data_IF_153690555923
#
_entry.id   IF_153690555923
#
_cell.length_a   1.000
_cell.length_b   1.000
_cell.length_c   1.000
_cell.angle_alpha   90.00
_cell.angle_beta   90.00
_cell.angle_gamma   90.00
#
_symmetry.space_group_name_H-M   'P 1'
#
loop_
_entity.id
_entity.type
_entity.pdbx_description
1 polymer ?
#
# COMPACT_ATOMS: atom_id res chain seq x y z
N UNK A 1 -27.31 2.37 -11.02
CA UNK A 1 -28.03 3.56 -11.52
C UNK A 1 -27.97 3.04 -12.91
N UNK A 2 -29.04 3.32 -13.11
CA UNK A 2 -28.93 3.45 -15.08
C UNK A 2 -29.72 2.20 -15.65
N UNK A 3 -31.17 2.69 -15.60
CA UNK A 3 -32.22 1.84 -16.23
C UNK A 3 -32.07 1.88 -17.60
N UNK A 4 -32.23 0.83 -18.77
CA UNK A 4 -33.65 0.89 -19.64
C UNK A 4 -34.19 -0.43 -19.93
N UNK A 5 -35.15 -0.54 -19.24
CA UNK A 5 -36.09 -2.05 -20.17
C UNK A 5 -36.58 -1.31 -21.22
N UNK A 6 -36.52 -2.12 -22.63
CA UNK A 6 -37.59 -1.39 -23.88
C UNK A 6 -37.86 -2.91 -24.05
N UNK A 7 -39.19 -2.41 -23.37
CA UNK A 7 -40.14 -3.74 -24.07
C UNK A 7 -41.00 -3.40 -25.18
N UNK A 8 -40.40 -4.11 -26.50
CA UNK A 8 -41.07 -4.47 -27.48
C UNK A 8 -42.34 -4.99 -27.53
N UNK A 9 -43.31 -4.74 -27.62
CA UNK A 9 -44.37 -5.20 -27.92
C UNK A 9 -44.53 -5.37 -29.65
N UNK A 10 -44.77 -6.26 -30.28
CA UNK A 10 -46.17 -6.04 -31.43
C UNK A 10 -45.89 -7.31 -32.10
N UNK A 11 -46.59 -8.04 -32.60
CA UNK A 11 -47.15 -8.53 -33.83
C UNK A 11 -47.73 -9.95 -33.75
N UNK A 12 -48.75 -10.05 -32.86
CA UNK A 12 -49.84 -11.36 -33.02
C UNK A 12 -50.91 -11.36 -34.71
N UNK A 13 -50.45 -12.11 -35.34
CA UNK A 13 -50.81 -12.27 -36.67
C UNK A 13 -52.61 -12.49 -36.26
N UNK A 14 -53.70 -12.02 -36.38
CA UNK A 14 -55.49 -12.50 -35.89
C UNK A 14 -55.38 -14.11 -36.81
N UNK A 15 -55.92 -15.17 -36.11
CA UNK A 15 -56.19 -16.13 -36.26
C UNK A 15 -57.60 -15.88 -37.09
N UNK A 16 -57.63 -16.59 -38.53
CA UNK A 16 -58.67 -16.38 -39.34
C UNK A 16 -59.33 -17.94 -38.69
N UNK A 17 -60.72 -17.60 -38.27
CA UNK A 17 -61.55 -18.93 -37.63
C UNK A 17 -62.80 -19.39 -39.36
N UNK A 18 -62.25 -20.90 -39.55
CA UNK A 18 -63.18 -21.58 -40.52
C UNK A 18 -64.23 -21.67 -39.83
N UNK A 19 -65.49 -21.42 -39.63
CA UNK A 19 -66.81 -21.65 -39.51
C UNK A 19 -67.12 -23.15 -40.21
N UNK A 20 -66.81 -23.96 -39.92
CA UNK A 20 -67.44 -25.58 -40.77
C UNK A 20 -67.79 -26.62 -39.59
N UNK A 21 -69.40 -26.40 -39.77
CA UNK A 21 -70.35 -27.66 -39.22
C UNK A 21 -69.91 -29.06 -38.69
N UNK A 22 -69.50 -29.73 -37.85
CA UNK A 22 -69.19 -31.39 -38.04
C UNK A 22 -71.06 -31.61 -38.60
N UNK A 23 -70.71 -32.40 -39.44
CA UNK A 23 -71.59 -33.04 -40.17
C UNK A 23 -71.79 -34.78 -38.68
N UNK A 24 -72.92 -34.69 -38.30
CA UNK A 24 -73.48 -35.42 -37.27
C UNK A 24 -73.78 -36.68 -37.77
N UNK A 25 -72.77 -37.94 -38.06
CA UNK A 25 -72.89 -39.39 -37.99
C UNK A 25 -71.04 -39.83 -38.17
N UNK A 26 -71.13 -39.99 -36.69
CA UNK A 26 -69.89 -40.53 -36.49
C UNK A 26 -69.82 -40.82 -34.65
N UNK A 27 -70.76 -40.52 -34.34
CA UNK A 27 -71.07 -40.63 -33.04
C UNK A 27 -71.06 -42.34 -32.66
N UNK A 28 -71.53 -43.17 -33.26
CA UNK A 28 -71.82 -44.37 -32.75
C UNK A 28 -70.51 -45.56 -32.13
N UNK A 29 -69.75 -45.41 -33.24
CA UNK A 29 -68.30 -45.74 -33.09
C UNK A 29 -67.70 -45.56 -31.41
N UNK A 30 -67.29 -44.05 -31.56
CA UNK A 30 -67.13 -43.93 -30.30
C UNK A 30 -67.40 -43.70 -28.86
N UNK A 31 -68.73 -44.22 -28.91
CA UNK A 31 -69.67 -44.70 -27.61
C UNK A 31 -69.53 -46.19 -27.48
N UNK A 32 -69.19 -46.74 -28.24
CA UNK A 32 -68.60 -48.33 -28.02
C UNK A 32 -67.27 -48.09 -27.56
N UNK A 33 -66.56 -47.53 -28.22
CA UNK A 33 -65.15 -48.02 -27.79
C UNK A 33 -64.85 -47.10 -26.34
N UNK A 34 -65.93 -46.34 -25.56
CA UNK A 34 -65.55 -45.19 -24.65
C UNK A 34 -66.42 -45.87 -23.75
N UNK A 35 -67.46 -47.08 -23.60
CA UNK A 35 -68.12 -47.78 -22.99
C UNK A 35 -67.10 -49.37 -22.72
N UNK A 36 -66.40 -49.33 -23.16
CA UNK A 36 -65.56 -50.66 -23.35
C UNK A 36 -64.13 -50.18 -22.51
N UNK A 37 -63.52 -49.51 -22.51
CA UNK A 37 -62.93 -48.66 -21.88
C UNK A 37 -63.46 -48.18 -20.42
N UNK A 38 -64.28 -47.88 -20.22
CA UNK A 38 -65.04 -47.60 -18.45
C UNK A 38 -64.81 -49.11 -17.37
N UNK A 39 -64.88 -50.11 -18.14
CA UNK A 39 -64.98 -51.50 -17.54
C UNK A 39 -63.18 -52.10 -17.66
N UNK A 40 -62.54 -51.26 -17.97
CA UNK A 40 -60.98 -51.39 -18.01
C UNK A 40 -60.46 -51.38 -15.91
N UNK A 41 -59.88 -52.07 -15.78
CA UNK A 41 -59.68 -51.76 -14.33
C UNK A 41 -58.71 -50.84 -14.22
N UNK A 42 -58.88 -50.00 -13.37
CA UNK A 42 -58.12 -48.89 -12.98
C UNK A 42 -56.42 -49.27 -12.99
N UNK A 43 -56.33 -50.31 -12.77
CA UNK A 43 -54.78 -51.16 -13.06
C UNK A 43 -54.59 -51.24 -13.86
N UNK A 44 -55.27 -51.62 -15.36
CA UNK A 44 -54.86 -51.89 -16.18
C UNK A 44 -54.95 -49.89 -17.56
N UNK A 45 -55.67 -49.47 -17.28
CA UNK A 45 -55.05 -47.94 -17.29
C UNK A 45 -54.20 -47.41 -17.25
N UNK A 46 -53.58 -47.86 -15.66
CA UNK A 46 -52.31 -47.54 -15.18
C UNK A 46 -51.06 -47.56 -16.34
N UNK A 47 -51.02 -48.91 -16.35
CA UNK A 47 -50.39 -49.62 -16.69
C UNK A 47 -50.55 -49.43 -18.34
N UNK A 48 -51.63 -49.02 -19.34
CA UNK A 48 -51.25 -48.94 -20.35
C UNK A 48 -51.17 -47.42 -20.93
N UNK A 49 -51.21 -46.48 -19.65
CA UNK A 49 -50.47 -45.12 -19.82
C UNK A 49 -48.88 -44.85 -19.38
N UNK A 50 -48.67 -45.84 -18.31
CA UNK A 50 -47.24 -45.69 -18.37
C UNK A 50 -46.29 -46.74 -19.00
N UNK A 51 -46.61 -47.65 -20.00
CA UNK A 51 -46.05 -47.79 -21.22
C UNK A 51 -46.20 -46.84 -22.44
N UNK A 52 -47.24 -46.10 -22.48
CA UNK A 52 -47.09 -44.99 -23.41
C UNK A 52 -46.39 -44.26 -23.15
N UNK A 53 -46.22 -43.66 -21.71
CA UNK A 53 -45.15 -42.55 -21.21
C UNK A 53 -44.10 -43.22 -21.58
N UNK A 54 -43.69 -44.58 -21.47
CA UNK A 54 -42.26 -45.03 -21.26
C UNK A 54 -41.45 -45.19 -22.73
N UNK A 55 -42.63 -45.68 -23.91
CA UNK A 55 -42.38 -45.55 -25.37
C UNK A 55 -42.09 -43.70 -25.94
N UNK A 56 -43.09 -42.93 -25.34
CA UNK A 56 -42.83 -41.54 -25.23
C UNK A 56 -41.23 -41.09 -25.04
N UNK A 57 -41.42 -41.67 -23.90
CA UNK A 57 -39.78 -41.09 -23.53
C UNK A 57 -38.55 -41.63 -24.12
N UNK A 58 -38.85 -42.98 -24.41
CA UNK A 58 -37.35 -43.79 -25.52
C UNK A 58 -37.78 -42.43 -26.76
N UNK A 59 -38.74 -42.58 -27.27
CA UNK A 59 -38.81 -41.95 -28.51
C UNK A 59 -38.13 -40.43 -28.54
N UNK A 60 -38.40 -39.58 -27.52
CA UNK A 60 -38.05 -38.68 -27.62
C UNK A 60 -36.17 -38.33 -26.98
N UNK A 61 -35.80 -39.44 -26.43
CA UNK A 61 -34.34 -39.91 -25.91
C UNK A 61 -33.89 -40.01 -27.26
N UNK A 62 -34.10 -41.22 -28.09
CA UNK A 62 -33.97 -41.32 -29.53
C UNK A 62 -33.61 -40.29 -30.49
N UNK A 63 -34.57 -39.07 -30.50
CA UNK A 63 -34.28 -38.22 -31.24
C UNK A 63 -33.18 -37.47 -30.74
N UNK A 64 -33.38 -37.22 -29.97
CA UNK A 64 -32.69 -36.47 -28.69
C UNK A 64 -30.61 -36.64 -29.08
N UNK A 65 -30.87 -38.28 -29.09
CA UNK A 65 -29.22 -38.74 -29.78
C UNK A 65 -29.34 -38.23 -31.18
N UNK A 66 -30.06 -38.61 -31.67
CA UNK A 66 -30.10 -37.85 -33.29
C UNK A 66 -29.46 -36.68 -33.26
N UNK A 67 -30.01 -35.58 -32.17
CA UNK A 67 -30.03 -34.43 -32.65
C UNK A 67 -28.75 -33.75 -32.12
N UNK A 68 -27.75 -34.86 -31.57
CA UNK A 68 -26.54 -34.50 -31.46
C UNK A 68 -26.24 -32.89 -30.38
N UNK A 69 -27.26 -32.72 -29.83
CA UNK A 69 -27.51 -31.66 -28.86
C UNK A 69 -27.47 -32.47 -26.98
N UNK A 70 -26.73 -31.96 -26.63
CA UNK A 70 -26.23 -32.01 -25.26
C UNK A 70 -27.37 -31.38 -24.38
N UNK A 71 -28.10 -30.47 -24.46
CA UNK A 71 -28.94 -30.06 -23.46
C UNK A 71 -30.07 -30.77 -23.45
N UNK A 72 -30.84 -31.29 -25.25
CA UNK A 72 -31.57 -31.54 -25.18
C UNK A 72 -31.50 -33.14 -24.73
N UNK A 73 -30.33 -33.76 -24.69
CA UNK A 73 -30.20 -34.90 -24.05
C UNK A 73 -30.05 -35.24 -22.70
N UNK A 74 -29.82 -34.50 -21.81
CA UNK A 74 -29.64 -34.11 -20.51
C UNK A 74 -31.06 -34.08 -20.09
N UNK A 75 -32.48 -33.03 -20.67
CA UNK A 75 -33.54 -32.63 -20.49
C UNK A 75 -34.06 -34.03 -21.22
N UNK A 76 -33.71 -35.17 -22.04
CA UNK A 76 -34.26 -35.79 -22.62
C UNK A 76 -34.01 -37.47 -21.15
N UNK A 77 -33.14 -37.65 -20.97
CA UNK A 77 -32.51 -38.47 -19.96
C UNK A 77 -33.54 -38.23 -18.50
N UNK A 78 -33.70 -36.89 -18.20
CA UNK A 78 -34.23 -36.76 -16.79
C UNK A 78 -35.94 -37.15 -17.58
N UNK A 79 -36.53 -36.86 -18.55
CA UNK A 79 -37.47 -37.58 -18.58
C UNK A 79 -37.95 -39.13 -18.36
N UNK A 80 -36.93 -39.31 -19.36
CA UNK A 80 -36.94 -41.13 -19.02
C UNK A 80 -36.98 -41.25 -18.08
N UNK A 81 -35.93 -41.29 -17.12
CA UNK A 81 -35.91 -41.06 -15.90
C UNK A 81 -37.66 -41.48 -14.59
N UNK A 82 -37.96 -40.23 -14.79
CA UNK A 82 -39.22 -39.89 -14.63
C UNK A 82 -40.20 -40.92 -15.24
N UNK A 83 -40.44 -41.37 -16.43
CA UNK A 83 -40.70 -42.59 -17.23
C UNK A 83 -40.70 -43.67 -16.49
N UNK A 84 -39.66 -44.26 -15.63
CA UNK A 84 -39.25 -45.25 -15.40
C UNK A 84 -38.71 -46.28 -16.27
N UNK A 85 -37.65 -45.71 -17.08
CA UNK A 85 -36.98 -46.48 -18.41
C UNK A 85 -35.90 -47.01 -17.53
N UNK A 86 -35.39 -48.02 -17.88
CA UNK A 86 -34.20 -48.80 -17.77
C UNK A 86 -32.97 -47.85 -17.58
N UNK A 87 -32.10 -47.89 -16.02
CA UNK A 87 -31.23 -46.99 -16.02
C UNK A 87 -29.82 -47.43 -17.15
N UNK A 88 -29.67 -48.59 -17.44
CA UNK A 88 -28.50 -48.65 -17.66
C UNK A 88 -28.60 -48.26 -19.10
N UNK A 89 -30.12 -47.73 -20.19
CA UNK A 89 -30.46 -47.01 -21.33
C UNK A 89 -29.96 -45.26 -21.00
N UNK A 90 -29.93 -44.69 -19.66
CA UNK A 90 -30.53 -43.53 -19.00
C UNK A 90 -28.88 -43.08 -18.88
N UNK A 91 -27.75 -44.28 -18.48
CA UNK A 91 -26.74 -43.82 -18.39
C UNK A 91 -26.22 -43.82 -19.22
N UNK A 92 -26.10 -44.97 -20.54
CA UNK A 92 -25.25 -44.49 -21.53
C UNK A 92 -26.08 -43.42 -22.25
N UNK A 93 -26.67 -42.92 -22.57
CA UNK A 93 -27.17 -41.73 -22.77
C UNK A 93 -26.77 -40.65 -22.44
N UNK A 94 -26.67 -40.24 -20.98
CA UNK A 94 -26.02 -39.59 -19.96
C UNK A 94 -24.65 -39.54 -20.38
N UNK A 95 -23.49 -40.75 -20.63
CA UNK A 95 -22.55 -40.44 -21.21
C UNK A 95 -22.15 -40.41 -23.03
N UNK A 96 -23.03 -40.75 -23.66
CA UNK A 96 -23.06 -40.00 -25.21
C UNK A 96 -23.20 -38.59 -24.41
N UNK A 97 -24.41 -37.68 -23.81
CA UNK A 97 -24.37 -36.47 -23.25
C UNK A 97 -23.04 -35.55 -22.72
N UNK A 98 -22.04 -36.37 -21.85
CA UNK A 98 -21.09 -36.01 -21.77
C UNK A 98 -20.39 -35.77 -22.66
N UNK A 99 -19.96 -36.54 -23.47
CA UNK A 99 -19.18 -36.60 -25.01
C UNK A 99 -19.23 -35.65 -25.80
N UNK A 100 -21.08 -35.53 -25.92
CA UNK A 100 -20.99 -34.40 -27.36
C UNK A 100 -20.75 -33.17 -26.52
N UNK A 101 -20.97 -32.65 -25.19
CA UNK A 101 -21.17 -31.60 -24.53
C UNK A 101 -19.51 -31.31 -24.33
N UNK A 102 -18.31 -32.30 -24.02
CA UNK A 102 -16.64 -32.19 -23.75
C UNK A 102 -16.66 -31.90 -25.43
N UNK A 103 -17.14 -32.43 -26.70
CA UNK A 103 -16.53 -32.49 -27.74
C UNK A 103 -17.46 -30.75 -28.34
N UNK A 104 -18.38 -30.12 -27.85
CA UNK A 104 -19.01 -29.26 -27.65
C UNK A 104 -17.89 -27.86 -27.25
N UNK A 105 -17.44 -27.94 -26.38
CA UNK A 105 -16.55 -27.23 -25.20
C UNK A 105 -14.81 -27.54 -26.12
N UNK A 106 -14.34 -28.76 -26.46
CA UNK A 106 -13.36 -28.69 -27.33
C UNK A 106 -13.51 -27.93 -28.46
N UNK A 107 -14.19 -28.06 -29.29
CA UNK A 107 -14.31 -27.07 -30.68
C UNK A 107 -14.76 -25.49 -30.09
N UNK A 108 -15.13 -25.23 -29.05
CA UNK A 108 -15.25 -23.78 -28.61
C UNK A 108 -14.08 -23.10 -28.46
N UNK A 109 -12.81 -24.69 -27.46
CA UNK A 109 -11.56 -24.13 -27.44
C UNK A 109 -10.66 -24.06 -28.54
N UNK A 110 -10.93 -24.90 -29.51
CA UNK A 110 -10.40 -24.65 -30.76
C UNK A 110 -10.52 -23.16 -31.36
N UNK A 111 -11.88 -22.47 -31.17
CA UNK A 111 -12.10 -21.18 -31.73
C UNK A 111 -11.43 -20.31 -30.97
N UNK A 112 -10.96 -20.24 -29.63
CA UNK A 112 -9.82 -19.29 -29.05
C UNK A 112 -8.87 -19.18 -29.50
N UNK A 113 -8.08 -20.04 -30.12
CA UNK A 113 -6.66 -20.21 -30.11
C UNK A 113 -5.73 -20.13 -29.20
N UNK A 114 -6.33 -20.40 -27.96
CA UNK A 114 -5.57 -20.83 -26.47
C UNK A 114 -5.23 -22.08 -26.24
N UNK A 115 -4.02 -22.47 -26.56
CA UNK A 115 -3.36 -23.74 -26.66
C UNK A 115 -3.30 -24.22 -25.45
N UNK A 116 -2.99 -23.17 -23.96
CA UNK A 116 -3.11 -24.43 -22.75
C UNK A 116 -5.02 -24.50 -22.68
N UNK A 117 -6.20 -23.75 -23.05
CA UNK A 117 -7.34 -24.22 -23.09
C UNK A 117 -7.92 -25.20 -23.72
N UNK A 118 -7.04 -25.54 -24.88
CA UNK A 118 -7.45 -26.83 -25.95
C UNK A 118 -6.93 -28.02 -25.18
N UNK A 119 -5.52 -28.04 -25.01
CA UNK A 119 -4.98 -29.22 -24.07
C UNK A 119 -6.08 -29.66 -22.82
N UNK A 120 -6.32 -28.93 -21.73
CA UNK A 120 -6.71 -29.11 -20.63
C UNK A 120 -8.35 -29.48 -21.61
N UNK A 121 -9.08 -29.06 -22.48
CA UNK A 121 -10.72 -29.89 -22.73
C UNK A 121 -9.91 -31.18 -23.43
N UNK A 122 -9.15 -30.74 -23.91
CA UNK A 122 -8.90 -32.22 -24.73
C UNK A 122 -8.37 -33.40 -23.42
N UNK A 123 -7.57 -33.37 -22.75
CA UNK A 123 -7.56 -34.06 -21.26
C UNK A 123 -9.24 -34.57 -20.64
N UNK A 124 -9.96 -34.07 -20.80
CA UNK A 124 -11.51 -34.14 -20.39
C UNK A 124 -12.25 -34.60 -21.74
N UNK A 125 -11.85 -34.57 -22.74
CA UNK A 125 -12.32 -35.32 -23.58
C UNK A 125 -12.06 -36.60 -24.24
N UNK A 126 -10.25 -36.46 -23.72
CA UNK A 126 -10.13 -38.09 -23.68
C UNK A 126 -10.46 -39.19 -22.58
N UNK A 127 -10.37 -38.55 -21.63
CA UNK A 127 -11.21 -39.37 -19.99
C UNK A 127 -12.53 -39.36 -20.65
N UNK A 128 -13.23 -39.33 -21.47
CA UNK A 128 -15.00 -39.35 -21.74
C UNK A 128 -14.53 -40.13 -23.36
N UNK A 129 -13.63 -41.21 -23.66
CA UNK A 129 -13.46 -41.05 -24.99
C UNK A 129 -14.49 -40.94 -26.27
N UNK A 130 -14.20 -39.33 -26.64
CA UNK A 130 -14.58 -38.55 -27.27
C UNK A 130 -13.39 -39.46 -28.60
N UNK A 131 -14.55 -38.82 -30.01
CA UNK A 131 -13.63 -39.54 -31.50
C UNK A 131 -12.24 -39.16 -31.31
N UNK A 132 -11.52 -40.05 -31.81
CA UNK A 132 -9.56 -39.97 -31.89
C UNK A 132 -9.72 -38.51 -32.81
N UNK A 133 -10.09 -38.70 -33.68
CA UNK A 133 -9.80 -38.08 -35.09
C UNK A 133 -10.22 -36.34 -34.84
N UNK A 134 -11.53 -35.96 -33.63
CA UNK A 134 -11.42 -34.91 -32.57
C UNK A 134 -10.26 -34.86 -31.64
N UNK A 135 -9.53 -35.36 -31.19
CA UNK A 135 -8.52 -35.42 -30.34
C UNK A 135 -7.50 -35.10 -31.01
N UNK A 136 -6.92 -35.61 -32.12
CA UNK A 136 -6.19 -35.67 -33.31
C UNK A 136 -6.06 -33.49 -33.72
N UNK A 137 -6.75 -33.79 -34.07
CA UNK A 137 -7.22 -32.04 -34.72
C UNK A 137 -6.71 -31.15 -33.64
N UNK A 138 -7.60 -31.71 -32.23
CA UNK A 138 -6.87 -30.32 -31.19
C UNK A 138 -5.52 -30.43 -30.44
N UNK A 139 -4.70 -31.75 -30.76
CA UNK A 139 -3.48 -31.93 -30.79
C UNK A 139 -2.62 -30.99 -31.52
N UNK A 140 -3.31 -31.30 -33.03
CA UNK A 140 -2.37 -30.96 -34.07
C UNK A 140 -2.34 -29.38 -33.97
N UNK A 141 -3.45 -28.81 -33.66
CA UNK A 141 -3.46 -27.13 -33.49
C UNK A 141 -3.14 -26.83 -31.96
N UNK A 142 -3.13 -27.38 -31.38
CA UNK A 142 -2.55 -27.65 -29.96
C UNK A 142 -0.84 -27.06 -30.48
N UNK A 143 0.06 -27.80 -31.04
CA UNK A 143 1.07 -28.06 -31.51
C UNK A 143 1.84 -26.79 -32.14
N UNK A 144 0.57 -26.42 -33.40
CA UNK A 144 0.72 -25.38 -33.92
C UNK A 144 0.64 -24.04 -33.29
N UNK A 145 0.08 -23.61 -32.41
CA UNK A 145 -0.13 -22.49 -31.20
C UNK A 145 0.94 -22.67 -30.62
N UNK A 146 1.47 -23.80 -29.88
CA UNK A 146 2.61 -23.83 -29.21
C UNK A 146 4.04 -23.35 -29.75
N UNK A 147 4.26 -24.27 -31.28
CA UNK A 147 5.51 -23.48 -32.20
C UNK A 147 5.45 -22.42 -32.15
N UNK A 148 4.22 -21.58 -32.32
CA UNK A 148 4.26 -19.74 -32.85
C UNK A 148 4.77 -19.08 -31.90
N UNK A 149 4.49 -19.70 -30.30
CA UNK A 149 4.41 -19.17 -29.02
C UNK A 149 5.81 -19.05 -28.49
N UNK A 150 7.01 -20.66 -29.31
CA UNK A 150 8.17 -20.77 -29.04
C UNK A 150 9.12 -19.55 -29.47
N UNK A 151 8.66 -19.49 -31.04
CA UNK A 151 8.65 -18.18 -31.92
C UNK A 151 8.49 -17.03 -31.32
N UNK A 152 7.80 -16.54 -30.60
CA UNK A 152 7.69 -15.53 -29.95
C UNK A 152 8.92 -14.56 -29.14
N UNK A 153 8.72 -13.45 -29.38
CA UNK A 153 9.61 -12.81 -28.56
C UNK A 153 9.69 -12.99 -27.04
N UNK A 154 8.57 -12.78 -26.29
CA UNK A 154 7.91 -12.92 -25.12
C UNK A 154 8.55 -13.94 -24.50
N UNK A 155 9.53 -13.98 -23.13
CA UNK A 155 10.30 -14.93 -22.74
C UNK A 155 9.01 -15.94 -21.82
N UNK A 156 7.91 -14.76 -21.24
CA UNK A 156 6.96 -15.80 -20.46
C UNK A 156 6.10 -16.39 -21.28
N UNK A 157 5.79 -16.28 -22.70
CA UNK A 157 4.52 -17.27 -23.68
C UNK A 157 5.97 -18.32 -23.76
N UNK A 158 7.15 -18.05 -24.08
CA UNK A 158 8.17 -19.17 -24.46
C UNK A 158 8.18 -20.37 -23.37
N UNK A 159 8.38 -19.90 -22.16
CA UNK A 159 8.37 -20.64 -20.80
C UNK A 159 6.86 -21.33 -20.51
N UNK A 160 6.01 -20.65 -20.87
CA UNK A 160 4.58 -21.66 -21.22
C UNK A 160 4.75 -22.44 -22.02
N UNK A 161 4.56 -22.08 -23.34
CA UNK A 161 4.98 -22.95 -24.40
C UNK A 161 5.76 -24.48 -23.95
N UNK A 162 6.91 -24.26 -23.40
CA UNK A 162 8.34 -25.12 -23.27
C UNK A 162 7.27 -26.14 -22.06
N UNK A 163 6.47 -25.45 -21.17
CA UNK A 163 5.41 -26.58 -19.85
C UNK A 163 4.37 -27.32 -20.34
N UNK A 164 4.01 -26.92 -21.37
CA UNK A 164 2.57 -27.27 -22.16
C UNK A 164 3.24 -28.49 -23.42
N UNK A 165 4.23 -28.84 -23.74
CA UNK A 165 4.67 -29.16 -24.70
C UNK A 165 5.08 -30.77 -24.58
N UNK A 166 5.10 -31.07 -24.40
CA UNK A 166 4.75 -32.77 -23.49
C UNK A 166 3.90 -32.89 -23.83
N UNK A 167 2.99 -32.30 -22.87
CA UNK A 167 1.25 -32.79 -23.69
C UNK A 167 0.70 -32.65 -24.61
N UNK A 168 1.31 -31.97 -25.58
CA UNK A 168 0.95 -31.79 -26.90
C UNK A 168 1.85 -32.37 -27.98
N UNK A 169 2.89 -33.70 -26.79
CA UNK A 169 3.86 -34.55 -28.04
C UNK A 169 4.56 -33.30 -29.12
N UNK A 170 4.88 -32.46 -28.32
CA UNK A 170 6.27 -31.06 -29.05
C UNK A 170 7.38 -31.95 -29.47
N UNK A 171 8.44 -32.19 -29.68
CA UNK A 171 9.82 -32.63 -29.60
C UNK A 171 10.44 -32.05 -28.74
N UNK A 172 11.42 -33.26 -27.82
CA UNK A 172 12.18 -32.28 -26.95
C UNK A 172 13.26 -31.18 -27.37
N UNK A 173 13.98 -32.05 -28.75
CA UNK A 173 14.84 -31.34 -29.33
C UNK A 173 14.30 -29.60 -29.53
N UNK A 174 12.98 -29.21 -29.93
CA UNK A 174 12.10 -28.14 -30.02
C UNK A 174 11.95 -27.60 -28.40
N UNK A 175 11.66 -28.18 -27.47
CA UNK A 175 11.66 -27.28 -26.52
C UNK A 175 13.02 -27.11 -25.74
N UNK A 176 13.93 -27.78 -26.04
CA UNK A 176 15.32 -27.50 -25.67
C UNK A 176 15.92 -26.18 -26.06
N UNK A 177 15.72 -26.11 -27.71
CA UNK A 177 15.61 -25.14 -28.34
C UNK A 177 15.25 -23.92 -27.84
N UNK A 178 13.60 -23.98 -27.51
CA UNK A 178 13.20 -22.63 -26.99
C UNK A 178 13.15 -22.39 -25.38
N UNK A 179 13.79 -23.35 -24.38
CA UNK A 179 14.15 -23.37 -23.30
C UNK A 179 15.59 -22.02 -23.37
N UNK A 180 16.28 -22.74 -24.12
CA UNK A 180 17.88 -21.74 -24.33
C UNK A 180 17.42 -20.56 -24.96
N UNK A 181 16.48 -20.05 -25.94
CA UNK A 181 16.42 -19.09 -26.58
C UNK A 181 15.69 -17.81 -25.37
N UNK A 182 14.69 -18.33 -24.49
CA UNK A 182 13.83 -17.99 -23.10
C UNK A 182 15.43 -17.85 -22.57
N UNK A 183 16.11 -18.44 -22.40
CA UNK A 183 17.64 -17.57 -21.16
C UNK A 183 18.20 -17.04 -21.91
N UNK A 184 18.54 -16.66 -23.07
CA UNK A 184 18.82 -15.89 -24.28
C UNK A 184 18.32 -14.40 -23.54
N UNK A 185 17.21 -14.73 -24.24
CA UNK A 185 16.05 -13.42 -23.93
C UNK A 185 16.01 -12.68 -22.95
N UNK A 186 15.54 -13.63 -22.15
CA UNK A 186 15.66 -13.18 -20.69
C UNK A 186 16.85 -12.48 -19.99
N UNK A 187 18.24 -12.93 -20.45
CA UNK A 187 19.52 -12.19 -19.97
C UNK A 187 19.77 -10.86 -21.10
N UNK A 188 19.52 -11.14 -21.91
CA UNK A 188 19.39 -9.25 -22.60
C UNK A 188 18.42 -8.77 -22.33
N UNK A 189 16.82 -9.06 -21.67
CA UNK A 189 16.37 -7.89 -20.98
C UNK A 189 16.55 -7.82 -19.54
N UNK A 190 17.35 -8.56 -18.57
CA UNK A 190 18.00 -8.52 -17.90
C UNK A 190 19.39 -7.51 -17.67
N UNK A 191 20.34 -7.68 -19.14
CA UNK A 191 21.47 -6.77 -19.46
C UNK A 191 20.91 -5.58 -19.42
N UNK A 192 19.68 -5.25 -20.48
CA UNK A 192 19.57 -3.76 -20.50
C UNK A 192 18.49 -3.09 -19.32
N UNK A 193 18.42 -3.62 -18.53
CA UNK A 193 17.39 -3.15 -17.16
C UNK A 193 18.79 -2.85 -16.55
N UNK A 194 19.81 -3.22 -16.58
CA UNK A 194 20.89 -2.98 -15.26
C UNK A 194 21.54 -2.14 -16.13
N UNK A 195 21.73 -1.62 -17.43
CA UNK A 195 22.69 -0.89 -18.23
C UNK A 195 21.58 0.93 -18.25
N UNK A 196 19.99 -0.05 -18.03
CA UNK A 196 19.47 1.30 -17.85
C UNK A 196 19.33 1.82 -16.22
N UNK A 197 20.09 0.97 -15.28
CA UNK A 197 20.53 1.75 -14.20
C UNK A 197 21.50 2.41 -13.97
N UNK A 198 22.11 2.73 -14.86
CA UNK A 198 23.81 3.05 -14.63
C UNK A 198 23.47 5.05 -15.07
N UNK A 199 22.47 5.19 -15.87
CA UNK A 199 21.97 6.58 -16.72
C UNK A 199 21.17 7.07 -16.20
N UNK A 200 20.21 7.07 -14.92
CA UNK A 200 19.32 7.57 -14.90
C UNK A 200 19.87 8.40 -13.41
N UNK A 201 19.35 9.66 -13.80
CA UNK A 201 19.37 10.80 -12.58
C UNK A 201 18.26 11.07 -11.90
N UNK A 202 16.94 10.89 -12.17
CA UNK A 202 15.53 10.95 -11.52
C UNK A 202 14.95 10.67 -10.32
N UNK A 203 14.38 10.74 -9.57
CA UNK A 203 13.67 10.16 -8.61
C UNK A 203 12.51 9.03 -9.17
N UNK A 204 11.56 9.48 -9.46
CA UNK A 204 10.36 8.83 -10.12
C UNK A 204 10.73 7.38 -11.14
N UNK A 205 11.90 7.95 -11.98
CA UNK A 205 12.80 7.40 -12.86
C UNK A 205 13.55 6.19 -12.77
N UNK A 206 14.21 6.49 -11.42
CA UNK A 206 15.23 5.57 -10.56
C UNK A 206 14.11 4.19 -9.48
N UNK A 207 12.50 4.62 -9.19
CA UNK A 207 11.85 3.71 -8.68
C UNK A 207 11.34 2.71 -9.83
N UNK A 208 10.88 3.01 -10.84
CA UNK A 208 10.63 2.37 -12.19
C UNK A 208 11.62 1.86 -12.83
N UNK A 209 13.10 2.03 -12.50
CA UNK A 209 14.15 1.07 -13.14
C UNK A 209 14.36 0.07 -11.87
N UNK A 210 14.13 0.00 -10.93
CA UNK A 210 14.07 -0.60 -10.03
C UNK A 210 13.12 -2.05 -9.98
N UNK A 211 11.81 -1.44 -10.52
CA UNK A 211 10.66 -2.53 -10.47
C UNK A 211 11.26 -3.38 -11.72
N UNK A 212 11.25 -2.45 -12.53
CA UNK A 212 11.90 -3.09 -13.94
C UNK A 212 12.86 -4.38 -14.07
N UNK A 213 14.07 -4.17 -13.00
CA UNK A 213 15.55 -5.03 -13.05
C UNK A 213 14.56 -6.03 -12.42
N UNK A 214 13.86 -5.91 -11.05
CA UNK A 214 13.35 -6.86 -10.49
C UNK A 214 12.24 -8.00 -11.05
N UNK A 215 11.42 -7.52 -12.02
CA UNK A 215 10.82 -8.25 -13.01
C UNK A 215 11.81 -9.01 -13.89
N UNK A 216 12.86 -8.18 -14.43
CA UNK A 216 13.65 -8.99 -15.05
C UNK A 216 14.32 -10.05 -14.93
N UNK A 217 14.87 -9.63 -12.93
CA UNK A 217 15.53 -10.94 -12.35
C UNK A 217 14.61 -11.87 -12.37
N UNK A 218 13.18 -12.13 -12.34
CA UNK A 218 12.12 -13.01 -11.94
C UNK A 218 11.69 -13.71 -13.28
N UNK A 219 12.08 -13.00 -14.62
CA UNK A 219 12.14 -13.49 -15.93
C UNK A 219 13.22 -14.60 -16.01
N UNK A 220 14.44 -14.24 -15.58
CA UNK A 220 15.91 -14.72 -16.20
C UNK A 220 15.76 -15.91 -14.95
N UNK A 221 15.29 -15.95 -13.42
CA UNK A 221 14.98 -17.17 -12.86
C UNK A 221 14.43 -18.25 -13.14
N UNK A 222 13.11 -17.79 -14.17
CA UNK A 222 12.27 -18.35 -14.49
C UNK A 222 12.85 -19.81 -15.75
N UNK A 223 13.53 -18.55 -16.31
CA UNK A 223 13.99 -19.18 -17.46
C UNK A 223 15.23 -19.65 -17.07
N UNK A 224 15.85 -20.07 -16.27
CA UNK A 224 17.33 -20.73 -15.58
C UNK A 224 18.49 -19.77 -15.41
N UNK A 225 18.78 -18.68 -16.10
CA UNK A 225 19.91 -17.75 -16.12
C UNK A 225 20.93 -17.58 -14.74
N UNK A 226 21.82 -18.01 -15.16
CA UNK A 226 23.18 -17.97 -13.89
C UNK A 226 22.84 -17.23 -13.09
N UNK A 227 22.73 -17.65 -11.70
CA UNK A 227 22.94 -17.23 -10.33
C UNK A 227 23.78 -16.02 -10.23
N UNK A 228 24.74 -15.90 -10.84
CA UNK A 228 26.28 -14.72 -10.53
C UNK A 228 25.06 -13.55 -10.83
N UNK A 229 24.51 -13.41 -12.29
CA UNK A 229 23.48 -12.77 -12.70
C UNK A 229 22.31 -12.03 -12.42
N UNK A 230 21.65 -13.27 -11.37
CA UNK A 230 20.73 -12.97 -10.70
C UNK A 230 20.75 -12.24 -9.68
N UNK A 231 22.21 -12.40 -8.99
CA UNK A 231 22.29 -11.86 -7.68
C UNK A 231 22.84 -10.15 -8.15
N UNK A 232 23.96 -9.94 -9.24
CA UNK A 232 23.90 -8.73 -9.78
C UNK A 232 22.88 -7.90 -9.81
N UNK A 233 21.78 -7.94 -10.68
CA UNK A 233 20.81 -7.94 -10.69
C UNK A 233 20.02 -7.53 -9.33
N UNK A 234 19.70 -8.10 -8.30
CA UNK A 234 19.23 -7.99 -7.54
C UNK A 234 19.92 -7.12 -6.55
N UNK A 235 20.99 -7.37 -6.52
CA UNK A 235 21.65 -6.09 -5.53
C UNK A 235 21.83 -4.80 -6.29
N UNK A 236 21.63 -4.62 -7.97
CA UNK A 236 21.67 -3.37 -8.24
C UNK A 236 19.82 -3.23 -8.17
N UNK A 237 19.09 -3.61 -7.77
CA UNK A 237 17.49 -3.11 -8.04
C UNK A 237 17.48 -2.69 -6.20
N UNK A 238 18.09 -3.26 -5.74
CA UNK A 238 18.39 -2.96 -4.26
C UNK A 238 18.90 -1.58 -4.03
N UNK A 239 20.06 -1.12 -4.90
CA UNK A 239 20.92 -0.11 -4.82
C UNK A 239 19.79 1.11 -5.57
N UNK A 240 19.35 0.34 -6.60
CA UNK A 240 18.35 1.65 -6.93
C UNK A 240 17.33 2.22 -6.39
N UNK A 241 16.92 1.39 -5.64
CA UNK A 241 15.83 1.13 -4.81
C UNK A 241 16.46 2.40 -3.46
N UNK A 242 17.37 1.75 -2.40
CA UNK A 242 17.63 2.59 -1.87
C UNK A 242 18.02 3.64 -2.16
N UNK A 243 18.56 4.45 -3.43
CA UNK A 243 18.82 5.68 -3.52
C UNK A 243 17.36 6.82 -4.11
N UNK A 244 16.65 6.32 -4.38
CA UNK A 244 14.97 6.95 -5.01
C UNK A 244 14.67 7.03 -3.53
N UNK A 245 14.83 6.32 -2.47
CA UNK A 245 13.90 6.08 -0.86
C UNK A 245 15.10 7.63 -0.35
N UNK A 246 16.26 7.51 -0.62
CA UNK A 246 17.28 8.70 -0.12
C UNK A 246 16.60 10.07 -0.83
N UNK A 247 16.35 10.02 -1.74
CA UNK A 247 16.21 11.40 -2.54
C UNK A 247 14.84 11.76 -2.14
N UNK A 248 13.85 10.86 -1.90
CA UNK A 248 12.76 11.27 -1.42
C UNK A 248 12.92 11.39 0.32
N UNK A 249 13.68 10.60 0.92
CA UNK A 249 14.03 11.59 2.16
C UNK A 249 14.57 12.70 2.33
N UNK A 250 15.57 13.02 1.24
CA UNK A 250 15.75 14.43 1.26
C UNK A 250 14.89 16.08 0.66
N UNK A 251 14.14 14.84 0.37
CA UNK A 251 12.86 15.97 -0.64
C UNK A 251 11.77 16.36 0.86
N UNK A 252 11.69 14.98 1.82
CA UNK A 252 10.95 15.62 2.93
C UNK A 252 11.65 16.44 3.71
N UNK A 253 12.77 16.82 4.20
CA UNK A 253 12.88 18.10 4.98
C UNK A 253 13.48 17.44 6.64
N UNK A 254 13.19 16.22 6.13
CA UNK A 254 13.50 15.58 7.75
C UNK A 254 14.69 14.81 7.48
N UNK A 255 15.11 15.16 9.09
CA UNK A 255 16.83 15.20 9.14
C UNK A 255 17.08 13.53 9.54
N UNK A 256 15.96 13.19 10.32
CA UNK A 256 16.22 11.62 11.14
C UNK A 256 15.94 10.16 9.94
N UNK A 257 14.99 11.10 9.15
CA UNK A 257 14.82 10.46 8.46
C UNK A 257 15.79 10.25 7.06
N UNK A 258 16.36 11.31 6.41
CA UNK A 258 17.50 11.34 5.43
C UNK A 258 18.81 10.40 6.07
N UNK A 259 19.27 10.21 7.75
CA UNK A 259 20.29 9.49 7.82
C UNK A 259 19.49 8.08 8.04
N UNK A 260 18.87 7.49 8.22
CA UNK A 260 18.48 6.22 8.45
C UNK A 260 18.12 5.93 6.87
N UNK A 261 18.06 6.23 5.51
CA UNK A 261 17.82 6.14 4.48
C UNK A 261 19.13 6.65 3.66
N UNK A 262 20.32 7.18 4.42
CA UNK A 262 21.44 7.05 4.15
C UNK A 262 22.40 5.98 4.49
N UNK A 263 22.28 5.45 5.54
CA UNK A 263 22.23 4.17 6.34
C UNK A 263 21.43 3.20 5.32
N UNK A 264 20.62 2.73 5.01
CA UNK A 264 19.85 1.26 3.96
C UNK A 264 20.84 2.15 2.44
N UNK A 265 20.95 3.32 1.91
CA UNK A 265 21.58 2.98 1.13
C UNK A 265 22.91 2.60 0.90
N UNK A 266 23.84 2.55 1.91
CA UNK A 266 25.36 2.21 2.59
C UNK A 266 25.16 0.71 2.54
N UNK A 267 24.15 0.34 3.30
CA UNK A 267 23.89 -1.51 3.41
C UNK A 267 23.72 -1.51 1.56
N UNK A 268 23.43 -0.55 1.05
CA UNK A 268 22.65 -1.15 -0.60
C UNK A 268 23.79 -1.14 -1.62
N UNK A 269 25.07 -0.64 -0.93
CA UNK A 269 26.08 -0.15 -1.74
C UNK A 269 25.85 1.14 -2.76
N UNK A 270 25.08 1.74 -2.53
CA UNK A 270 25.01 3.33 -3.06
C UNK A 270 26.18 4.17 -3.11
N UNK A 271 26.12 5.30 -3.93
CA UNK A 271 26.83 5.95 -4.41
C UNK A 271 28.01 6.82 -3.13
N UNK A 272 28.90 6.70 -2.64
CA UNK A 272 29.61 7.07 -1.32
C UNK A 272 29.41 9.11 -1.30
N UNK A 273 29.06 9.39 -2.68
CA UNK A 273 29.24 11.12 -2.88
C UNK A 273 27.38 11.37 -2.79
N UNK A 274 26.82 10.50 -3.12
CA UNK A 274 25.47 10.80 -2.77
C UNK A 274 24.93 10.57 -1.62
N UNK A 275 25.20 9.53 -0.90
CA UNK A 275 25.32 9.33 0.63
C UNK A 275 26.07 10.34 1.55
N UNK A 276 27.01 11.33 0.87
CA UNK A 276 27.66 12.23 1.46
C UNK A 276 26.90 13.02 1.18
N UNK A 277 26.50 13.62 0.23
CA UNK A 277 25.80 15.02 0.03
C UNK A 277 24.44 15.11 0.85
N UNK A 278 23.82 13.78 1.24
CA UNK A 278 22.76 13.65 1.80
C UNK A 278 22.61 13.88 2.95
N UNK A 279 23.76 13.37 3.62
CA UNK A 279 24.05 13.42 5.38
C UNK A 279 24.70 14.87 5.46
N UNK A 280 25.19 16.24 4.57
CA UNK A 280 25.44 17.09 4.02
C UNK A 280 24.22 17.63 4.80
N UNK A 281 22.77 17.21 4.06
CA UNK A 281 22.16 17.76 4.10
C UNK A 281 21.07 17.68 5.24
N UNK A 282 21.49 16.39 5.71
CA UNK A 282 20.74 16.07 7.43
C UNK A 282 21.37 17.33 8.17
N UNK A 283 22.47 17.25 8.49
CA UNK A 283 22.99 18.23 9.10
C UNK A 283 22.55 19.69 9.25
N UNK A 284 22.46 20.40 7.50
CA UNK A 284 21.87 21.26 7.93
C UNK A 284 20.40 21.39 8.18
N UNK A 285 19.48 20.95 7.62
CA UNK A 285 18.32 20.35 8.19
C UNK A 285 18.04 20.25 10.14
N UNK A 286 19.20 19.56 10.52
CA UNK A 286 19.44 19.52 12.20
C UNK A 286 19.47 20.83 12.48
N UNK A 287 20.52 21.50 11.72
CA UNK A 287 21.06 22.64 12.11
C UNK A 287 20.00 24.15 12.50
N UNK A 288 19.33 23.84 11.22
CA UNK A 288 17.78 24.48 11.37
C UNK A 288 17.13 24.31 12.25
N UNK A 289 16.84 23.21 12.85
CA UNK A 289 15.69 23.05 13.48
C UNK A 289 16.26 23.31 14.74
N UNK A 290 17.08 23.16 15.33
CA UNK A 290 17.82 23.58 16.53
C UNK A 290 17.91 25.15 16.43
N UNK A 291 18.04 26.05 15.45
CA UNK A 291 17.93 27.29 15.58
C UNK A 291 16.35 27.55 16.13
N UNK A 292 15.53 27.26 14.96
CA UNK A 292 13.94 27.26 15.12
C UNK A 292 13.47 27.11 16.52
N UNK A 293 14.02 26.11 17.60
CA UNK A 293 13.67 25.87 18.71
C UNK A 293 14.16 26.84 19.43
N UNK A 294 15.37 27.45 19.03
CA UNK A 294 16.65 28.24 20.07
C UNK A 294 15.45 29.43 19.95
N UNK A 295 15.07 29.77 18.77
CA UNK A 295 14.44 31.33 18.82
C UNK A 295 13.13 31.01 19.08
N UNK A 296 12.44 29.72 19.69
CA UNK A 296 11.04 29.98 20.02
C UNK A 296 11.40 29.85 21.91
N UNK A 297 12.41 29.13 22.44
CA UNK A 297 13.30 29.35 23.54
C UNK A 297 13.22 30.92 24.22
N UNK A 298 13.47 31.68 23.50
CA UNK A 298 13.66 33.53 23.64
C UNK A 298 15.32 33.54 24.45
N UNK A 299 15.92 32.26 24.70
CA UNK A 299 17.00 32.22 24.90
C UNK A 299 18.28 32.59 24.64
N UNK A 300 19.02 33.94 25.03
CA UNK A 300 20.07 34.42 24.38
C UNK A 300 21.32 33.41 24.37
N UNK A 301 21.32 32.88 25.08
CA UNK A 301 23.06 31.73 24.96
C UNK A 301 22.76 30.52 23.96
N UNK A 302 20.88 30.16 24.25
CA UNK A 302 20.59 28.89 22.94
C UNK A 302 20.75 29.38 21.91
N UNK A 303 20.14 30.91 21.81
CA UNK A 303 20.29 30.90 19.79
C UNK A 303 21.65 31.36 19.67
N UNK A 304 22.10 32.18 20.42
CA UNK A 304 23.69 32.11 20.12
C UNK A 304 24.79 31.31 19.80
N UNK A 305 24.37 29.83 20.33
CA UNK A 305 25.19 28.23 20.58
C UNK A 305 24.55 28.26 19.21
N UNK A 306 23.23 28.22 18.72
CA UNK A 306 22.13 27.83 17.68
C UNK A 306 22.43 28.27 16.25
N UNK A 307 22.92 29.81 16.09
CA UNK A 307 23.54 30.52 14.95
C UNK A 307 24.51 30.14 15.00
N UNK A 308 25.61 29.82 15.86
CA UNK A 308 27.37 29.44 15.49
C UNK A 308 26.95 28.10 15.24
N UNK A 309 26.31 27.17 15.09
CA UNK A 309 26.03 26.03 14.49
C UNK A 309 25.53 25.81 13.44
N UNK A 310 24.02 26.55 13.11
CA UNK A 310 24.25 27.03 11.77
C UNK A 310 25.05 27.54 10.94
N UNK A 311 25.26 28.36 11.23
CA UNK A 311 26.55 29.08 10.31
C UNK A 311 27.68 28.09 10.24
N UNK A 312 28.20 27.06 11.12
CA UNK A 312 29.19 26.20 10.44
C UNK A 312 29.06 24.97 9.78
N UNK A 313 27.33 24.34 10.02
CA UNK A 313 26.87 23.57 8.74
C UNK A 313 26.18 24.43 7.46
N UNK A 314 26.75 25.47 7.35
CA UNK A 314 26.26 25.86 5.99
C UNK A 314 24.99 26.92 6.02
N UNK A 315 23.90 26.64 6.96
CA UNK A 315 22.80 27.42 6.71
C UNK A 315 22.69 28.44 6.88
N UNK A 316 22.93 28.76 5.23
CA UNK A 316 22.78 30.40 4.13
C UNK A 316 21.33 30.83 4.52
N UNK A 317 21.36 31.98 4.27
CA UNK A 317 19.61 33.33 4.06
C UNK A 317 19.21 33.11 5.30
N UNK A 318 17.57 33.83 4.98
CA UNK A 318 16.47 33.93 6.19
C UNK A 318 16.69 33.55 7.44
N UNK A 319 17.17 32.35 7.91
CA UNK A 319 16.75 31.34 8.88
C UNK A 319 18.07 32.06 9.85
N UNK A 320 19.15 31.88 9.43
CA UNK A 320 20.45 32.35 10.05
C UNK A 320 20.11 33.83 10.50
N UNK A 321 20.02 35.15 9.49
CA UNK A 321 19.66 36.62 9.00
C UNK A 321 18.67 36.45 10.60
N UNK A 322 17.31 36.34 10.66
CA UNK A 322 16.30 36.22 11.54
C UNK A 322 17.21 35.90 12.75
N UNK A 323 18.15 34.80 13.28
CA UNK A 323 18.21 34.18 14.15
C UNK A 323 19.57 35.11 14.65
N UNK A 324 20.02 35.67 13.85
CA UNK A 324 21.02 36.84 14.65
C UNK A 324 20.46 38.18 14.78
N UNK A 325 19.29 38.45 13.76
CA UNK A 325 18.50 39.82 14.25
C UNK A 325 17.74 39.48 15.52
N UNK A 326 17.10 38.44 16.05
CA UNK A 326 16.59 38.00 17.36
C UNK A 326 17.41 38.19 18.06
N UNK A 327 18.28 37.57 17.98
CA UNK A 327 19.89 37.67 19.40
C UNK A 327 19.80 38.61 19.74
N UNK A 328 20.11 39.64 18.78
CA UNK A 328 20.38 41.19 19.05
C UNK A 328 19.13 41.96 19.82
N UNK A 329 18.12 41.48 19.92
CA UNK A 329 17.00 42.06 19.95
C UNK A 329 17.20 41.45 21.41
N UNK A 330 17.05 40.55 21.74
CA UNK A 330 17.04 39.69 23.08
C UNK A 330 18.63 40.28 23.77
N UNK A 331 19.39 40.28 23.03
CA UNK A 331 20.59 41.03 24.00
C UNK A 331 20.36 42.45 24.83
N UNK A 332 19.65 43.06 23.95
CA UNK A 332 19.17 44.97 23.96
C UNK A 332 18.64 44.71 25.13
N UNK A 333 17.22 43.66 24.70
CA UNK A 333 16.31 43.65 25.98
C UNK A 333 16.67 43.53 27.38
N UNK A 334 17.91 42.02 27.22
CA UNK A 334 18.19 41.79 28.89
C UNK A 334 19.34 43.39 28.90
N UNK A 335 19.62 44.10 28.34
CA UNK A 335 20.89 45.10 29.01
C UNK A 335 20.01 45.99 29.48
N UNK A 336 18.71 46.36 28.47
CA UNK A 336 17.39 47.62 29.00
C UNK A 336 17.24 46.97 30.21
N UNK A 337 16.88 45.46 30.53
CA UNK A 337 15.69 45.00 31.83
C UNK A 337 17.13 45.59 33.44
N UNK A 338 18.60 44.55 33.03
CA UNK A 338 19.63 45.31 33.45
C UNK A 338 20.39 46.76 33.74
N UNK A 339 19.97 47.81 32.73
CA UNK A 339 20.34 48.98 33.57
C UNK A 339 18.88 49.73 34.21
N UNK A 340 17.50 48.87 33.92
CA UNK A 340 15.98 49.49 34.78
C UNK A 340 16.50 48.78 36.20
N UNK A 341 16.75 47.46 36.28
CA UNK A 341 17.54 46.92 37.75
C UNK A 341 18.58 47.56 38.40
N UNK A 342 19.27 48.41 37.52
CA UNK A 342 20.44 48.83 38.74
C UNK A 342 20.16 50.24 38.18
N UNK A 343 19.41 50.68 37.93
CA UNK A 343 18.39 52.21 37.93
C UNK A 343 17.58 52.26 39.51
N UNK A 344 16.94 51.36 39.77
CA UNK A 344 15.83 50.84 40.54
C UNK A 344 16.43 50.40 42.14
N UNK A 345 17.56 49.83 41.85
CA UNK A 345 18.77 49.35 42.87
C UNK A 345 19.36 50.95 43.71
N UNK A 346 20.44 51.71 42.62
CA UNK A 346 20.73 52.82 42.65
C UNK A 346 19.41 53.90 43.59
N UNK A 347 17.93 53.82 43.17
CA UNK A 347 17.40 54.53 43.26
C UNK A 347 16.56 54.58 44.81
N UNK A 348 16.46 53.03 45.56
CA UNK A 348 15.98 51.82 46.50
C UNK A 348 17.46 52.60 47.30
N UNK A 349 18.56 52.33 47.22
CA UNK A 349 19.82 52.37 47.77
C UNK A 349 19.59 54.02 48.41
N UNK A 350 19.43 55.33 47.62
CA UNK A 350 18.91 56.60 48.23
C UNK A 350 17.77 56.88 48.87
N UNK A 351 16.71 56.26 48.26
CA UNK A 351 15.65 56.68 49.40
C UNK A 351 15.36 56.53 51.07
N UNK A 352 15.98 57.02 51.96
CA UNK A 352 15.88 56.90 53.07
C UNK A 352 15.02 56.07 53.79
N UNK A 353 13.72 56.33 53.28
CA UNK A 353 12.71 56.35 53.23
C UNK A 353 11.90 54.47 53.55
N UNK A 354 12.84 53.93 52.79
CA UNK A 354 11.97 52.79 51.90
C UNK A 354 12.59 51.99 52.86
N UNK A 355 11.93 51.00 53.09
CA UNK A 355 12.41 50.06 54.93
C UNK A 355 13.00 49.05 53.70
N UNK A 356 14.33 48.30 54.83
CA UNK A 356 15.46 47.15 54.09
C UNK A 356 14.49 46.26 53.74
N UNK A 357 13.29 45.32 53.86
CA UNK A 357 12.90 44.30 53.04
C UNK A 357 12.73 44.93 51.45
N UNK A 358 12.38 46.31 51.10
CA UNK A 358 12.30 46.86 49.82
C UNK A 358 13.33 46.58 49.31
N UNK A 359 15.00 46.90 49.65
CA UNK A 359 15.72 46.83 49.33
C UNK A 359 16.57 45.69 49.21
N UNK A 360 16.11 44.84 49.76
CA UNK A 360 16.61 43.03 49.45
C UNK A 360 15.35 42.86 48.04
N UNK A 361 14.44 43.00 48.29
CA UNK A 361 13.66 42.63 47.22
C UNK A 361 14.20 43.25 45.66
N UNK A 362 14.38 44.65 45.97
CA UNK A 362 15.07 45.13 44.72
C UNK A 362 16.51 44.17 44.49
N UNK A 363 17.60 44.35 45.19
CA UNK A 363 18.91 43.48 45.22
C UNK A 363 18.22 41.82 44.57
N UNK A 364 17.33 41.36 44.96
CA UNK A 364 17.05 40.07 44.26
C UNK A 364 16.52 40.08 42.85
N UNK A 365 15.74 41.14 42.49
CA UNK A 365 15.55 41.48 40.81
C UNK A 365 16.90 41.91 40.02
N UNK A 366 17.58 42.39 40.96
CA UNK A 366 19.15 43.36 40.35
C UNK A 366 19.87 41.66 39.85
N UNK A 367 19.63 40.73 40.73
CA UNK A 367 21.10 39.56 40.23
C UNK A 367 19.96 38.90 38.96
N UNK A 368 18.96 38.52 39.22
CA UNK A 368 17.86 37.99 38.35
C UNK A 368 18.40 38.75 37.18
N UNK A 369 18.08 40.10 37.02
CA UNK A 369 18.41 41.07 35.60
C UNK A 369 20.08 41.30 35.53
N UNK A 370 21.04 40.44 36.25
CA UNK A 370 22.07 40.06 35.87
C UNK A 370 23.05 41.41 36.25
N UNK A 371 22.68 42.43 37.07
CA UNK A 371 23.44 43.53 37.63
C UNK A 371 24.86 42.99 37.91
N UNK A 372 25.58 44.04 38.09
CA UNK A 372 26.83 43.39 38.66
C UNK A 372 26.76 43.02 40.40
N UNK A 373 27.54 42.20 40.37
CA UNK A 373 27.11 41.38 41.97
C UNK A 373 27.92 42.36 42.62
N UNK A 374 28.61 42.92 42.64
CA UNK A 374 29.67 43.76 43.69
C UNK A 374 28.79 45.67 44.29
N UNK A 375 27.99 45.70 43.04
CA UNK A 375 26.79 46.44 43.15
C UNK A 375 25.56 46.01 44.08
N UNK A 376 25.42 44.88 44.06
CA UNK A 376 24.41 43.73 44.83
C UNK A 376 24.58 43.70 46.04
N UNK A 377 26.01 43.35 46.56
CA UNK A 377 26.41 43.12 47.33
C UNK A 377 26.87 44.71 48.50
N UNK A 378 26.79 45.69 47.87
CA UNK A 378 27.25 46.83 48.40
C UNK A 378 25.76 47.22 48.81
N UNK A 379 24.49 47.22 47.79
CA UNK A 379 22.77 47.12 48.19
C UNK A 379 22.44 46.32 49.65
N UNK A 380 22.92 45.24 49.43
CA UNK A 380 22.59 44.28 50.26
C UNK A 380 23.28 44.80 51.67
N UNK A 381 24.21 44.91 51.91
CA UNK A 381 25.03 45.94 52.99
C UNK A 381 24.29 47.11 53.63
N UNK A 382 24.14 48.16 52.41
CA UNK A 382 23.18 49.18 52.98
C UNK A 382 21.90 48.80 53.31
N UNK A 383 20.77 47.53 52.97
CA UNK A 383 19.96 47.37 53.38
C UNK A 383 19.62 46.69 55.03
N UNK A 384 21.19 46.05 55.14
CA UNK A 384 21.31 45.84 56.52
C UNK A 384 21.71 46.68 57.68
N UNK A 385 22.09 47.66 57.12
CA UNK A 385 22.67 48.78 58.07
C UNK A 385 21.27 49.54 57.99
N UNK A 386 20.21 49.95 57.24
CA UNK A 386 19.19 50.09 58.18
C UNK A 386 18.14 49.30 58.48
N UNK A 387 18.13 48.12 58.55
CA UNK A 387 17.62 47.13 59.18
C UNK A 387 17.89 47.08 60.83
N UNK A 388 19.36 47.71 60.54
CA UNK A 388 19.71 47.33 62.04
C UNK A 388 19.62 48.55 62.75
N UNK A 389 19.43 49.43 61.94
CA UNK A 389 19.46 50.94 62.38
C UNK A 389 17.78 50.89 62.91
N UNK A 390 16.89 50.45 62.32
CA UNK A 390 15.41 50.50 62.55
C UNK A 390 14.77 49.51 63.55
N UNK A 391 15.75 48.59 63.77
CA UNK A 391 15.93 47.71 65.17
C UNK A 391 15.96 48.31 65.98
N UNK A 392 17.49 49.09 65.95
CA UNK A 392 17.85 50.01 67.04
C UNK A 392 17.20 51.04 67.56
N UNK A 393 16.08 52.06 66.65
CA UNK A 393 15.19 52.85 66.88
C UNK A 393 14.43 51.98 67.75
N UNK A 394 13.41 51.07 67.40
CA UNK A 394 12.24 50.53 67.98
C UNK A 394 12.98 49.66 69.41
N UNK A 395 13.86 49.27 69.65
CA UNK A 395 14.59 48.78 70.93
C UNK A 395 14.51 50.30 71.86
N UNK A 396 14.91 51.23 71.46
CA UNK A 396 15.20 52.30 72.16
C UNK A 396 13.80 52.51 72.53
N UNK A 397 12.61 52.66 71.61
CA UNK A 397 11.58 53.43 71.74
C UNK A 397 10.98 52.33 72.76
N UNK A 398 10.85 50.67 72.96
CA UNK A 398 10.63 50.18 73.99
C UNK A 398 11.57 50.22 75.22
N UNK A 399 12.80 50.57 75.16
CA UNK A 399 13.01 50.43 76.37
C UNK A 399 14.49 49.44 75.94
N UNK A 400 14.23 48.53 75.57
CA UNK A 400 15.40 47.10 75.82
C UNK A 400 16.69 47.57 75.38
N UNK A 401 17.23 47.69 76.52
CA UNK A 401 19.07 48.86 76.31
C UNK A 401 19.48 47.36 75.93
N UNK A 402 19.23 46.08 75.66
CA UNK A 402 19.65 44.73 75.59
C UNK A 402 19.78 44.16 74.44
N UNK A 403 18.51 44.74 73.59
CA UNK A 403 18.00 44.42 71.94
C UNK A 403 18.58 45.74 71.22
N UNK A 404 18.54 46.88 71.54
CA UNK A 404 19.57 48.20 71.17
C UNK A 404 20.58 47.37 70.92
N UNK A 405 21.74 47.21 72.22
CA UNK A 405 23.12 46.71 72.35
C UNK A 405 23.57 45.92 71.18
N UNK A 406 22.46 44.61 70.93
CA UNK A 406 22.59 43.85 69.68
C UNK A 406 22.33 44.30 68.32
N UNK A 407 21.69 45.41 68.32
CA UNK A 407 21.12 45.67 67.22
C UNK A 407 22.73 46.74 66.56
N UNK A 408 23.08 47.86 67.70
CA UNK A 408 24.30 48.79 67.19
C UNK A 408 25.96 47.65 66.94
N UNK A 409 25.34 46.34 66.60
CA UNK A 409 26.71 45.20 67.01
C UNK A 409 27.94 45.58 67.98
N UNK A 410 27.08 45.59 69.27
CA UNK A 410 27.68 45.43 70.84
C UNK A 410 28.08 46.62 70.61
N UNK A 411 28.24 47.89 70.56
CA UNK A 411 28.93 49.17 70.60
C UNK A 411 27.94 50.16 70.98
N UNK A 412 27.42 50.29 72.49
CA UNK A 412 26.58 51.44 72.98
C UNK A 412 27.64 52.07 74.14
N UNK A 413 28.44 52.54 73.27
CA UNK A 413 29.47 53.91 74.31
C UNK A 413 30.50 55.09 73.47
N UNK A 414 30.31 54.38 72.38
CA UNK A 414 31.61 55.56 71.08
C UNK A 414 30.54 56.20 70.67
N UNK A 415 30.39 57.84 70.49
CA UNK A 415 29.95 58.46 70.33
C UNK A 415 29.40 58.36 68.70
N UNK A 416 28.60 58.52 68.29
CA UNK A 416 28.24 58.23 66.35
C UNK A 416 29.16 59.00 65.91
N UNK A 417 30.32 58.06 65.29
CA UNK A 417 31.14 58.75 64.27
C UNK A 417 30.40 59.25 62.94
N UNK A 418 29.96 60.31 62.37
CA UNK A 418 29.57 61.21 61.08
C UNK A 418 30.75 60.33 60.12
N UNK A 419 30.08 59.88 59.45
CA UNK A 419 31.01 59.20 58.10
C UNK A 419 30.09 59.26 57.08
#
# INVERSE_FOLDING_TARGET
>A
FGSRLECDRRNSPCVGYPRGHPRRLAMSRVALLSALVAVASPVVLSRVYKTRQKRKAEEELHEALQSGESARLSLACSRAEDAGLDASVIENAREEARKLRATAELREALKSGDARKILRMRRGAEQLHVDEATLSEARDEARRLLRAELESGDVARILTACACAPEAGLESSLVAEGEKRARELARAELQEALDAACGVGATAAKAAVATRIALACRRAEAAGVKSSLLAQGRKAALRVRAEAELQEAVGSGDADRVEEACQRAEEAGAEAEAIADAQARAQLLRAEAELLDALQSGNARRIEVACFRAEKAGVEGAVAARGQAELARVKNRDRERREQAEAELLGAMKAEEEGPERLYSVCRRAEEAGVDSDKVAEARGEARRRFDLQELRAALKEGDVKRAFAASGGSIGAAPLER
#
